data_IF_135984455245
#
_entry.id   IF_135984455245
#
_cell.length_a   1.000
_cell.length_b   1.000
_cell.length_c   1.000
_cell.angle_alpha   90.00
_cell.angle_beta   90.00
_cell.angle_gamma   90.00
#
_symmetry.space_group_name_H-M   'P 1'
#
loop_
_entity.id
_entity.type
_entity.pdbx_description
1 polymer ?
#
# COMPACT_ATOMS: atom_id res chain seq x y z
N UNK A 1 -24.70 -8.25 16.04
CA UNK A 1 -25.16 -8.43 14.55
C UNK A 1 -25.33 -6.98 13.88
N UNK A 2 -26.80 -6.91 14.26
CA UNK A 2 -27.41 -5.59 13.37
C UNK A 2 -26.88 -4.75 13.49
N UNK A 3 -26.52 -4.13 14.99
CA UNK A 3 -25.32 -2.85 15.01
C UNK A 3 -24.66 -2.70 14.20
N UNK A 4 -23.45 -3.65 14.03
CA UNK A 4 -22.56 -3.82 13.48
C UNK A 4 -22.80 -3.53 12.13
N UNK A 5 -23.51 -4.42 11.47
CA UNK A 5 -24.33 -4.50 9.60
C UNK A 5 -24.84 -3.06 9.71
N UNK A 6 -25.55 -2.38 10.45
CA UNK A 6 -26.28 -0.95 10.83
C UNK A 6 -24.79 0.24 10.52
N UNK A 7 -23.99 -0.07 11.22
CA UNK A 7 -22.61 1.00 11.07
C UNK A 7 -21.98 0.67 10.10
N UNK A 8 -21.69 -0.39 9.97
CA UNK A 8 -20.91 -0.50 8.58
C UNK A 8 -21.85 0.02 7.26
N UNK A 9 -23.06 0.03 7.10
CA UNK A 9 -23.90 0.85 6.30
C UNK A 9 -23.86 2.08 6.18
N UNK A 10 -23.96 2.73 7.48
CA UNK A 10 -23.48 3.64 7.46
C UNK A 10 -22.48 4.43 6.95
N UNK A 11 -21.19 3.87 7.73
CA UNK A 11 -20.42 3.97 7.18
C UNK A 11 -19.82 4.02 5.24
N UNK A 12 -20.56 2.94 4.69
CA UNK A 12 -20.71 3.15 3.11
C UNK A 12 -21.02 4.09 2.58
N UNK A 13 -22.15 4.79 3.02
CA UNK A 13 -22.85 5.95 2.81
C UNK A 13 -21.92 7.24 2.87
N UNK A 14 -21.18 7.04 4.00
CA UNK A 14 -20.45 8.35 4.17
C UNK A 14 -18.90 8.38 3.46
N UNK A 15 -18.46 6.81 2.67
CA UNK A 15 -17.31 7.19 1.98
C UNK A 15 -17.16 7.42 0.20
N UNK A 16 -17.13 8.77 0.22
CA UNK A 16 -16.98 9.67 -1.25
C UNK A 16 -15.99 8.76 -2.87
N UNK A 17 -14.99 9.12 -1.63
CA UNK A 17 -13.73 8.11 -2.73
C UNK A 17 -13.01 7.42 -1.82
N UNK A 18 -12.73 6.42 -2.33
CA UNK A 18 -10.98 5.87 -1.72
C UNK A 18 -10.25 5.91 -3.33
N UNK A 19 -8.76 5.85 -2.62
CA UNK A 19 -7.66 6.10 -3.54
C UNK A 19 -7.43 4.93 -3.75
N UNK A 20 -6.89 4.21 -4.08
CA UNK A 20 -5.71 3.02 -3.92
C UNK A 20 -4.74 2.99 -5.35
N UNK A 21 -3.96 3.63 -4.05
CA UNK A 21 -2.58 4.02 -4.78
C UNK A 21 -0.86 3.16 -4.58
N UNK A 22 -0.85 2.63 -5.71
CA UNK A 22 0.13 1.53 -6.50
C UNK A 22 -0.66 -0.14 -5.66
N UNK A 23 -2.00 0.00 -6.48
CA UNK A 23 -2.59 -1.52 -5.46
C UNK A 23 -2.13 -2.62 -6.03
N UNK A 24 -1.00 -3.29 -4.91
CA UNK A 24 -1.10 -4.80 -4.87
C UNK A 24 -2.38 -5.43 -4.78
N UNK A 25 -3.15 -5.65 -5.32
CA UNK A 25 -4.25 -6.21 -5.16
C UNK A 25 -4.54 -7.45 -5.50
N UNK A 26 -3.61 -8.23 -6.54
CA UNK A 26 -3.49 -9.29 -6.97
C UNK A 26 -2.21 -9.92 -7.68
N UNK A 27 -1.92 -11.19 -7.84
CA UNK A 27 -0.86 -11.90 -7.99
C UNK A 27 0.58 -10.99 -7.32
N UNK A 28 0.62 -11.20 -5.98
CA UNK A 28 1.90 -10.41 -5.66
C UNK A 28 3.23 -10.94 -5.43
N UNK A 29 2.86 -12.11 -5.30
CA UNK A 29 3.61 -13.18 -5.11
C UNK A 29 4.15 -13.57 -6.77
N UNK A 30 3.64 -13.09 -7.80
CA UNK A 30 4.48 -13.55 -9.24
C UNK A 30 4.28 -12.15 -9.77
N UNK A 31 4.76 -11.11 -9.05
CA UNK A 31 5.00 -9.72 -9.36
C UNK A 31 6.45 -9.92 -9.83
N UNK A 32 7.48 -9.06 -10.46
CA UNK A 32 8.80 -8.88 -10.51
C UNK A 32 9.79 -9.18 -8.99
N UNK A 33 8.95 -8.21 -8.13
CA UNK A 33 9.66 -8.67 -6.59
C UNK A 33 9.03 -9.28 -5.50
N UNK A 34 7.66 -10.00 -6.38
CA UNK A 34 7.25 -11.16 -5.32
C UNK A 34 7.85 -12.19 -5.81
N UNK A 35 8.36 -12.35 -6.44
CA UNK A 35 9.55 -13.91 -7.12
C UNK A 35 10.63 -13.60 -6.14
N UNK A 36 11.14 -12.61 -6.06
CA UNK A 36 12.52 -12.57 -5.43
C UNK A 36 12.33 -12.48 -3.38
N UNK A 37 11.02 -11.72 -3.24
CA UNK A 37 10.92 -11.66 -1.89
C UNK A 37 10.00 -13.18 -1.15
N UNK A 38 9.47 -13.91 -1.92
CA UNK A 38 8.87 -15.05 -1.74
C UNK A 38 8.92 -16.43 -0.68
N UNK A 39 10.58 -16.40 -1.44
CA UNK A 39 11.11 -17.42 -0.81
C UNK A 39 11.72 -16.89 0.38
N UNK A 40 12.37 -15.39 0.36
CA UNK A 40 13.25 -15.18 1.76
C UNK A 40 11.92 -15.09 2.92
N UNK A 41 10.65 -14.39 2.35
CA UNK A 41 9.58 -14.12 3.49
C UNK A 41 8.91 -15.53 3.83
N UNK A 42 8.32 -16.83 3.04
CA UNK A 42 7.84 -17.36 3.13
C UNK A 42 8.86 -19.06 3.59
N UNK A 43 9.97 -19.13 2.87
CA UNK A 43 10.70 -20.43 3.24
C UNK A 43 11.69 -20.53 3.95
N UNK A 44 12.43 -19.30 4.28
CA UNK A 44 13.45 -18.71 4.62
C UNK A 44 13.00 -18.03 5.95
N UNK A 45 11.92 -17.86 6.32
CA UNK A 45 11.76 -17.00 7.46
C UNK A 45 12.33 -17.49 8.86
N UNK A 46 12.70 -18.61 9.04
CA UNK A 46 13.23 -19.22 10.42
C UNK A 46 14.14 -18.91 10.45
N UNK A 47 15.30 -19.45 9.23
CA UNK A 47 16.81 -18.75 9.46
C UNK A 47 16.85 -17.50 9.26
N UNK A 48 15.89 -16.39 8.80
CA UNK A 48 15.38 -14.99 8.65
C UNK A 48 15.43 -14.17 10.52
N UNK A 49 14.72 -15.46 11.26
CA UNK A 49 14.49 -14.84 12.91
C UNK A 49 15.39 -15.55 13.25
N UNK A 50 16.15 -16.79 12.96
CA UNK A 50 17.54 -17.00 14.16
C UNK A 50 18.71 -16.30 13.80
N UNK A 51 19.03 -15.92 12.68
CA UNK A 51 19.93 -14.58 11.93
C UNK A 51 19.71 -13.35 12.62
N UNK A 52 18.55 -12.49 12.62
CA UNK A 52 18.07 -11.71 13.06
C UNK A 52 18.12 -11.67 14.70
N UNK A 53 17.76 -12.35 15.25
CA UNK A 53 17.57 -12.77 16.92
C UNK A 53 19.18 -12.98 16.94
N UNK A 54 20.28 -13.80 16.28
CA UNK A 54 21.40 -13.56 16.79
C UNK A 54 22.47 -12.65 16.72
N UNK A 55 21.77 -12.10 15.30
CA UNK A 55 23.07 -10.74 15.12
C UNK A 55 22.65 -9.58 16.00
N UNK A 56 21.51 -8.84 16.38
CA UNK A 56 20.75 -7.96 16.56
C UNK A 56 20.66 -7.83 18.06
N UNK A 57 20.17 -8.67 18.54
CA UNK A 57 19.77 -8.77 20.07
C UNK A 57 21.11 -8.46 20.90
N UNK A 58 22.36 -9.22 20.72
CA UNK A 58 23.77 -8.86 21.37
C UNK A 58 24.43 -7.12 20.43
N UNK A 59 23.66 -7.06 19.40
CA UNK A 59 24.63 -5.52 19.19
C UNK A 59 23.96 -4.47 19.73
N UNK A 60 24.58 -3.33 20.48
CA UNK A 60 24.78 -1.97 21.25
C UNK A 60 24.14 -1.45 20.24
N UNK A 61 22.89 -0.73 20.75
CA UNK A 61 21.87 0.30 20.12
C UNK A 61 22.21 1.03 19.41
N UNK A 62 23.45 2.13 19.78
CA UNK A 62 24.42 2.95 19.44
C UNK A 62 24.53 2.77 17.46
N UNK A 63 25.14 1.05 17.75
CA UNK A 63 25.36 0.91 16.31
C UNK A 63 24.15 0.43 15.33
N UNK A 64 23.08 -0.04 15.94
CA UNK A 64 22.18 0.14 15.38
C UNK A 64 21.67 1.16 15.02
N UNK A 65 21.20 2.17 15.77
CA UNK A 65 21.18 3.54 15.15
C UNK A 65 22.23 4.09 13.94
N UNK A 66 23.87 3.47 14.61
CA UNK A 66 24.35 4.07 12.88
C UNK A 66 24.01 3.48 11.75
N UNK A 67 23.47 2.21 12.03
CA UNK A 67 23.13 1.27 11.13
C UNK A 67 21.58 1.81 10.08
N UNK A 68 21.08 2.34 10.83
CA UNK A 68 19.96 2.88 10.46
C UNK A 68 19.89 4.44 9.90
N UNK A 69 21.12 4.80 10.27
CA UNK A 69 21.39 6.28 9.57
C UNK A 69 21.66 6.08 7.91
N UNK A 70 22.96 5.13 8.25
CA UNK A 70 23.64 4.98 7.17
C UNK A 70 22.30 4.42 5.66
N UNK A 71 21.71 3.76 6.51
CA UNK A 71 20.67 3.27 5.02
C UNK A 71 19.61 4.34 4.83
N UNK A 72 19.24 5.21 5.87
CA UNK A 72 18.52 6.38 5.30
C UNK A 72 18.72 7.15 4.39
N UNK A 73 20.36 7.53 4.77
CA UNK A 73 20.88 8.24 3.95
C UNK A 73 21.39 8.31 2.96
N UNK A 74 21.95 6.91 2.70
CA UNK A 74 21.76 6.03 1.61
C UNK A 74 20.55 5.95 0.47
N UNK A 75 19.31 5.69 1.72
CA UNK A 75 18.01 5.39 0.55
C UNK A 75 17.60 7.53 0.41
N UNK A 76 18.17 8.80 0.62
CA UNK A 76 17.90 9.61 0.52
C UNK A 76 16.41 10.14 0.91
N UNK A 77 16.28 9.46 2.32
CA UNK A 77 15.12 9.55 3.74
C UNK A 77 15.64 10.02 4.37
N UNK A 78 14.59 11.66 4.55
CA UNK A 78 14.96 12.55 5.71
C UNK A 78 14.54 11.95 7.12
N UNK A 79 15.90 11.86 7.71
CA UNK A 79 15.60 11.15 9.30
C UNK A 79 14.57 11.50 10.01
N UNK A 80 13.26 11.85 9.53
CA UNK A 80 11.52 12.37 10.26
C UNK A 80 11.61 10.97 10.82
N UNK A 81 11.57 10.07 10.19
CA UNK A 81 11.30 8.82 10.34
C UNK A 81 11.63 7.93 11.49
N UNK A 82 11.23 7.54 13.21
CA UNK A 82 11.67 7.35 13.90
C UNK A 82 12.10 5.38 13.62
N UNK A 83 12.51 4.59 12.76
CA UNK A 83 12.80 3.77 12.06
C UNK A 83 13.63 2.91 13.39
N UNK A 84 14.25 3.51 14.39
CA UNK A 84 14.80 2.88 15.39
C UNK A 84 14.22 1.42 15.87
N UNK A 85 13.47 1.10 15.70
CA UNK A 85 12.31 0.30 16.43
C UNK A 85 12.89 -1.14 15.40
N UNK A 86 12.97 -0.49 13.97
CA UNK A 86 13.04 -1.96 12.67
C UNK A 86 14.05 -2.98 12.81
N UNK A 87 15.03 -2.48 13.54
CA UNK A 87 16.25 -3.22 13.56
C UNK A 87 16.29 -4.09 14.85
N UNK A 88 14.72 -3.78 15.67
CA UNK A 88 14.40 -5.41 16.89
C UNK A 88 14.06 -6.43 16.42
N UNK A 89 14.57 -7.40 16.57
CA UNK A 89 14.80 -8.94 16.07
C UNK A 89 13.04 -8.94 15.87
N UNK A 90 12.03 -8.78 16.82
CA UNK A 90 10.73 -9.25 16.54
C UNK A 90 9.68 -8.29 15.83
N UNK A 91 10.20 -6.91 15.65
CA UNK A 91 9.91 -6.27 14.63
C UNK A 91 10.15 -6.67 13.15
N UNK A 92 11.39 -7.09 12.96
CA UNK A 92 11.74 -7.58 11.58
C UNK A 92 10.79 -9.56 11.56
N UNK A 93 10.63 -10.10 12.46
CA UNK A 93 10.11 -11.16 12.39
C UNK A 93 8.53 -10.93 12.13
N UNK A 94 7.75 -9.79 12.89
CA UNK A 94 6.70 -9.30 12.31
C UNK A 94 6.25 -8.56 11.03
N UNK A 95 7.07 -7.79 10.59
CA UNK A 95 7.62 -7.22 9.04
C UNK A 95 7.75 -8.59 8.62
N UNK A 96 8.39 -9.78 8.34
CA UNK A 96 8.54 -10.77 7.27
C UNK A 96 7.32 -11.69 7.75
N UNK A 97 6.87 -12.03 8.89
CA UNK A 97 5.35 -12.47 8.98
C UNK A 97 4.53 -12.00 8.03
N UNK A 98 4.02 -10.75 8.23
CA UNK A 98 3.20 -10.12 7.48
C UNK A 98 3.28 -10.26 6.08
N UNK A 99 4.35 -9.47 5.58
CA UNK A 99 4.91 -9.90 3.92
C UNK A 99 4.72 -11.07 3.69
N UNK A 100 5.27 -11.86 4.42
CA UNK A 100 4.97 -13.85 3.64
C UNK A 100 3.61 -14.12 4.11
N UNK A 101 2.44 -13.32 4.51
CA UNK A 101 0.90 -13.80 4.36
C UNK A 101 0.67 -13.11 3.41
N UNK A 102 0.90 -12.14 2.77
CA UNK A 102 0.32 -11.29 2.11
C UNK A 102 1.11 -11.76 0.70
N UNK A 103 2.20 -12.88 0.32
CA UNK A 103 2.32 -13.25 -0.91
C UNK A 103 1.32 -14.48 -0.91
N UNK A 104 0.83 -15.22 -0.02
CA UNK A 104 -0.04 -16.24 -0.12
C UNK A 104 -1.43 -16.07 -0.32
N UNK A 105 -1.91 -14.61 0.29
CA UNK A 105 -3.21 -14.05 0.91
C UNK A 105 -3.79 -13.23 -0.74
N UNK A 106 -2.73 -12.46 -1.10
CA UNK A 106 -3.10 -11.71 -2.18
C UNK A 106 -2.84 -11.84 -3.79
N UNK A 107 -3.47 -12.77 -3.93
CA UNK A 107 -3.45 -13.89 -5.34
C UNK A 107 -4.37 -13.56 -6.37
N UNK A 108 -5.80 -13.74 -5.85
CA UNK A 108 -6.87 -13.42 -6.82
C UNK A 108 -7.56 -11.75 -6.82
N UNK A 109 -7.58 -10.63 -7.69
CA UNK A 109 -8.17 -9.50 -7.04
C UNK A 109 -9.56 -9.62 -7.07
N UNK A 110 -10.48 -9.35 -5.97
CA UNK A 110 -11.75 -9.01 -5.54
C UNK A 110 -12.66 -8.14 -6.45
N UNK A 111 -12.89 -8.79 -8.15
CA UNK A 111 -13.54 -8.19 -8.96
C UNK A 111 -15.35 -8.10 -8.63
N UNK A 112 -15.63 -9.07 -7.29
CA UNK A 112 -17.40 -8.50 -7.12
C UNK A 112 -17.07 -7.42 -6.47
N UNK A 113 -16.32 -7.26 -5.20
CA UNK A 113 -16.52 -5.98 -4.67
C UNK A 113 -16.22 -4.61 -5.10
N UNK A 114 -14.95 -5.11 -6.70
CA UNK A 114 -14.51 -3.85 -7.73
C UNK A 114 -15.94 -3.20 -7.89
N UNK A 115 -16.37 -4.42 -8.66
CA UNK A 115 -17.63 -3.98 -9.26
C UNK A 115 -18.55 -3.23 -8.62
N UNK A 116 -19.01 -3.62 -7.07
CA UNK A 116 -20.03 -3.60 -6.50
C UNK A 116 -19.87 -1.52 -6.29
N UNK A 117 -18.90 -1.62 -6.03
CA UNK A 117 -18.43 0.18 -5.87
C UNK A 117 -17.33 0.82 -6.93
N UNK A 118 -17.50 0.47 -7.43
CA UNK A 118 -16.85 1.00 -8.77
C UNK A 118 -16.72 2.24 -9.05
N UNK A 119 -17.80 3.05 -8.89
CA UNK A 119 -17.92 4.32 -8.75
C UNK A 119 -17.42 5.10 -8.00
N UNK A 120 -16.66 4.59 -6.53
CA UNK A 120 -16.18 5.16 -5.47
C UNK A 120 -14.55 5.03 -5.59
N UNK A 121 -14.21 4.21 -6.46
CA UNK A 121 -12.64 3.76 -6.59
C UNK A 121 -11.78 4.42 -7.33
N UNK A 122 -11.24 4.86 -6.80
CA UNK A 122 -9.81 5.43 -7.99
C UNK A 122 -8.33 4.67 -8.20
N UNK A 123 -8.26 3.86 -9.20
CA UNK A 123 -6.94 2.56 -9.04
C UNK A 123 -5.78 3.77 -9.34
N UNK A 124 -4.87 3.95 -8.96
CA UNK A 124 -3.35 4.38 -9.39
C UNK A 124 -2.03 4.17 -9.53
N UNK A 125 -2.20 3.22 -10.85
CA UNK A 125 -0.85 2.28 -11.16
C UNK A 125 0.68 2.94 -11.62
N UNK A 126 1.26 2.77 -11.45
CA UNK A 126 3.00 3.11 -11.89
C UNK A 126 3.52 2.44 -12.84
N UNK A 127 4.35 3.22 -13.66
CA UNK A 127 4.40 2.82 -15.03
C UNK A 127 6.31 1.87 -14.44
N UNK A 128 6.47 2.58 -13.22
CA UNK A 128 7.99 1.60 -12.53
C UNK A 128 7.62 0.42 -11.49
N UNK A 129 6.60 -0.08 -11.41
CA UNK A 129 6.19 -0.51 -10.24
C UNK A 129 6.66 -1.64 -10.10
N UNK A 130 7.30 -2.54 -9.69
CA UNK A 130 7.97 -3.91 -9.79
C UNK A 130 7.39 -4.69 -9.08
N UNK A 131 5.88 -4.26 -7.69
CA UNK A 131 5.18 -4.87 -7.25
C UNK A 131 3.79 -4.95 -7.97
N UNK A 132 3.62 -4.04 -9.03
CA UNK A 132 2.30 -3.79 -9.41
C UNK A 132 2.53 -3.54 -11.41
N UNK A 133 3.24 -4.33 -11.79
CA UNK A 133 3.84 -4.27 -13.28
C UNK A 133 2.49 -3.36 -14.09
N UNK A 134 2.59 -3.01 -15.12
CA UNK A 134 1.62 -2.62 -15.98
C UNK A 134 1.06 -3.54 -16.53
N UNK A 135 1.08 -4.54 -16.89
CA UNK A 135 0.18 -5.32 -17.25
C UNK A 135 -0.99 -5.75 -16.52
N UNK A 136 -1.16 -5.24 -15.06
CA UNK A 136 -2.12 -5.34 -13.72
C UNK A 136 -2.89 -4.22 -14.14
N UNK A 137 -2.50 -2.71 -14.91
CA UNK A 137 -3.34 -2.06 -14.89
C UNK A 137 -4.03 -2.07 -16.36
N UNK A 138 -3.81 -2.52 -17.02
CA UNK A 138 -4.12 -3.54 -18.48
C UNK A 138 -5.40 -4.18 -18.27
N UNK A 139 -4.96 -5.19 -17.38
CA UNK A 139 -5.70 -6.11 -17.27
C UNK A 139 -7.78 -5.80 -16.36
N UNK A 140 -7.29 -4.22 -15.75
CA UNK A 140 -8.20 -4.13 -14.81
C UNK A 140 -9.09 -3.32 -15.42
N UNK A 141 -8.02 -2.34 -16.67
CA UNK A 141 -8.72 -1.39 -17.42
C UNK A 141 -9.76 -2.05 -18.48
N UNK A 142 -9.10 -3.45 -18.86
CA UNK A 142 -9.79 -4.12 -19.81
C UNK A 142 -11.37 -5.54 -19.09
N UNK A 143 -11.18 -5.42 -17.83
CA UNK A 143 -12.18 -5.65 -16.92
C UNK A 143 -12.94 -4.50 -16.51
N UNK A 144 -13.30 -3.12 -16.30
CA UNK A 144 -13.69 -2.27 -16.17
C UNK A 144 -13.80 -0.90 -16.37
N UNK A 145 -13.81 -0.79 -17.81
CA UNK A 145 -13.48 0.17 -18.45
C UNK A 145 -14.39 1.52 -17.86
N UNK A 146 -15.08 1.69 -17.28
CA UNK A 146 -16.16 2.51 -17.13
C UNK A 146 -15.10 3.01 -15.84
N UNK A 147 -14.40 2.25 -15.17
CA UNK A 147 -13.49 2.93 -13.62
C UNK A 147 -12.29 3.62 -14.08
N UNK A 148 -12.26 4.47 -13.11
CA UNK A 148 -11.21 5.26 -12.54
C UNK A 148 -9.96 4.83 -12.32
N UNK A 149 -9.36 4.53 -13.69
CA UNK A 149 -8.45 3.17 -13.48
C UNK A 149 -7.08 4.69 -14.41
N UNK A 150 -6.17 4.77 -13.92
CA UNK A 150 -5.12 5.28 -13.84
C UNK A 150 -3.63 5.29 -14.36
N UNK A 151 -2.83 5.44 -14.62
CA UNK A 151 -1.44 5.32 -15.05
C UNK A 151 -0.31 6.28 -14.88
N UNK A 152 0.94 6.18 -14.10
CA UNK A 152 1.16 7.34 -13.15
C UNK A 152 2.47 7.45 -14.61
N UNK A 153 2.47 8.59 -15.42
CA UNK A 153 4.21 8.76 -16.00
C UNK A 153 4.96 9.60 -15.31
N UNK A 154 4.60 9.97 -14.28
CA UNK A 154 5.90 10.66 -13.18
C UNK A 154 6.99 9.36 -12.77
N UNK A 155 6.75 8.16 -13.28
CA UNK A 155 7.91 7.48 -12.84
C UNK A 155 8.36 7.04 -11.04
N UNK A 156 7.03 7.65 -10.36
CA UNK A 156 6.78 7.43 -9.12
C UNK A 156 7.16 6.06 -8.60
N UNK A 157 7.75 5.82 -7.38
CA UNK A 157 7.85 4.61 -7.31
C UNK A 157 7.13 4.20 -6.26
N UNK A 158 6.89 2.68 -6.23
CA UNK A 158 5.78 1.86 -5.36
C UNK A 158 5.88 2.51 -3.83
N UNK A 159 7.03 2.47 -2.93
CA UNK A 159 7.28 3.45 -1.68
C UNK A 159 7.63 4.73 -1.97
N UNK A 160 6.01 5.41 -2.64
CA UNK A 160 6.20 7.12 -2.91
C UNK A 160 6.33 7.91 -1.47
N UNK A 161 5.69 7.42 -0.24
CA UNK A 161 6.14 7.65 0.78
C UNK A 161 7.35 7.98 1.38
N UNK A 162 8.33 7.41 0.79
CA UNK A 162 9.52 7.80 1.21
C UNK A 162 10.66 9.17 0.58
N UNK A 163 9.53 9.38 -0.54
CA UNK A 163 10.23 10.48 -1.57
C UNK A 163 9.24 11.22 -2.69
N UNK A 164 8.41 10.79 -3.04
CA UNK A 164 6.91 11.72 -3.50
C UNK A 164 5.94 11.44 -2.47
N UNK A 165 5.93 11.60 -1.55
CA UNK A 165 4.62 11.98 0.10
C UNK A 165 3.91 12.96 -0.84
N UNK A 166 4.56 14.14 -1.15
CA UNK A 166 4.04 15.42 -1.24
C UNK A 166 3.64 15.67 -2.30
N UNK A 167 4.12 15.16 -3.17
CA UNK A 167 3.76 14.72 -4.83
C UNK A 167 2.13 14.30 -4.69
N UNK A 168 2.66 12.89 -4.25
CA UNK A 168 1.19 12.46 -4.38
C UNK A 168 -0.27 12.99 -3.47
N UNK A 169 0.22 13.52 -2.70
CA UNK A 169 -0.87 14.12 -1.62
C UNK A 169 -1.54 14.84 -2.14
N UNK A 170 -0.75 15.71 -2.91
CA UNK A 170 -0.73 17.29 -4.16
C UNK A 170 -1.96 16.39 -5.29
N UNK A 171 -1.37 15.31 -5.79
CA UNK A 171 -2.68 14.96 -7.09
C UNK A 171 -3.45 14.37 -6.51
N UNK A 172 -3.22 13.32 -5.49
CA UNK A 172 -4.42 12.96 -4.89
C UNK A 172 -5.63 14.37 -3.94
N UNK A 173 -5.07 15.18 -3.63
CA UNK A 173 -6.26 16.20 -3.09
C UNK A 173 -6.84 17.14 -4.40
N UNK A 174 -6.35 17.08 -5.47
CA UNK A 174 -6.33 17.42 -6.54
C UNK A 174 -7.80 16.73 -7.09
N UNK A 175 -7.70 15.41 -7.27
CA UNK A 175 -8.81 14.51 -7.36
C UNK A 175 -9.26 14.16 -7.01
N UNK A 176 -9.91 15.21 -5.49
CA UNK A 176 -10.66 14.59 -4.60
C UNK A 176 -11.61 16.31 -4.28
N UNK A 177 -11.16 17.15 -4.79
CA UNK A 177 -12.02 18.46 -5.10
C UNK A 177 -13.44 18.49 -5.60
N UNK A 178 -13.36 17.95 -6.88
CA UNK A 178 -14.70 17.61 -7.75
C UNK A 178 -15.79 17.10 -6.69
N UNK A 179 -15.36 15.65 -6.21
CA UNK A 179 -16.03 14.60 -5.49
C UNK A 179 -16.57 15.50 -4.14
N UNK A 180 -15.62 16.54 -3.74
CA UNK A 180 -16.25 17.10 -2.22
C UNK A 180 -16.99 18.12 -2.49
N UNK A 181 -17.15 18.76 -3.34
CA UNK A 181 -18.10 19.69 -4.31
C UNK A 181 -19.73 19.49 -4.48
N UNK A 182 -19.12 18.53 -5.05
CA UNK A 182 -20.86 17.46 -5.01
C UNK A 182 -21.42 17.22 -3.73
N UNK A 183 -20.58 16.54 -2.87
CA UNK A 183 -20.89 16.08 -1.91
C UNK A 183 -21.88 17.31 -0.89
N UNK A 184 -21.13 18.12 -0.56
CA UNK A 184 -21.87 19.54 -0.11
C UNK A 184 -23.01 20.14 -0.64
N UNK A 185 -23.15 20.08 -2.12
CA UNK A 185 -24.35 20.47 -2.72
C UNK A 185 -25.40 19.23 -2.31
N UNK A 186 -25.52 18.23 -2.26
CA UNK A 186 -26.01 16.92 -1.89
C UNK A 186 -26.60 17.25 -0.28
N UNK A 187 -25.16 17.57 0.58
CA UNK A 187 -25.84 18.22 1.93
C UNK A 187 -27.09 19.21 2.02
N UNK A 188 -26.63 20.47 1.26
CA UNK A 188 -27.27 21.46 1.29
C UNK A 188 -28.57 21.25 0.55
N UNK A 189 -29.26 20.61 0.03
CA UNK A 189 -30.45 20.16 -0.83
C UNK A 189 -31.14 19.11 0.05
N UNK A 190 -30.85 18.76 1.15
CA UNK A 190 -31.46 17.93 1.57
C UNK A 190 -32.28 18.39 3.57
N UNK A 191 -31.99 19.67 3.34
CA UNK A 191 -32.36 20.47 4.46
C UNK A 191 -33.56 21.19 3.87
N UNK A 192 -34.09 21.53 2.91
CA UNK A 192 -35.34 22.06 2.48
C UNK A 192 -36.36 21.24 2.25
#
# INVERSE_FOLDING_TARGET
MELIVSEAECFETLIIRSCLLFPTIERMSESPNGRIATPILCWLRYALYVSTYLLLKPCPETVKSWLIRMGLQRMNVQSEFSVLSVLEPFCLANIAYLGGQEMVQVVKRDNETIKEHLSKLTFYYGTIDPWCPTEYYEDIKKDFPEGDIRLCEKKIAHAFILRSYQEMADMVADWLKDDLSKADIATSGSED
#
